data_IF_432833754839
#
_entry.id   IF_432833754839
#
_cell.length_a   1.000
_cell.length_b   1.000
_cell.length_c   1.000
_cell.angle_alpha   90.00
_cell.angle_beta   90.00
_cell.angle_gamma   90.00
#
_symmetry.space_group_name_H-M   'P 1'
#
loop_
_entity.id
_entity.type
_entity.pdbx_description
1 polymer ?
#
# COMPACT_ATOMS: atom_id res chain seq x y z
N UNK A 1 18.88 1.05 -14.11
CA UNK A 1 19.49 0.79 -12.89
C UNK A 1 20.19 -0.71 -12.03
N UNK A 2 21.38 -0.38 -11.72
CA UNK A 2 21.51 -1.70 -11.13
C UNK A 2 20.26 -2.24 -10.09
N UNK A 3 20.06 -3.18 -9.82
CA UNK A 3 18.86 -3.68 -8.75
C UNK A 3 19.27 -3.52 -7.22
N UNK A 4 20.68 -3.30 -6.91
CA UNK A 4 20.89 -3.13 -5.15
C UNK A 4 20.65 -1.93 -5.16
N UNK A 5 20.79 -0.38 -6.00
CA UNK A 5 20.52 0.90 -6.07
C UNK A 5 19.06 1.06 -6.03
N UNK A 6 18.29 0.56 -6.64
CA UNK A 6 16.65 0.02 -6.73
C UNK A 6 16.32 -0.36 -5.29
N UNK A 7 16.37 -1.19 -4.91
CA UNK A 7 16.56 -2.04 -3.31
C UNK A 7 16.00 -0.80 -2.39
N UNK A 8 17.63 -0.48 -2.11
CA UNK A 8 18.18 0.46 -1.68
C UNK A 8 17.55 1.62 -1.77
N UNK A 9 16.67 2.54 -2.29
CA UNK A 9 16.05 3.64 -2.65
C UNK A 9 14.29 3.49 -2.09
N UNK A 10 14.07 1.99 -2.46
CA UNK A 10 13.03 1.76 -1.83
C UNK A 10 12.91 1.57 -0.52
N UNK A 11 13.46 0.73 -0.14
CA UNK A 11 13.50 0.46 1.20
C UNK A 11 14.09 1.69 2.16
N UNK A 12 15.07 2.78 1.62
CA UNK A 12 15.25 3.74 2.46
C UNK A 12 14.42 5.17 2.44
N UNK A 13 13.62 5.05 1.85
CA UNK A 13 12.45 6.02 1.44
C UNK A 13 11.56 5.37 2.49
N UNK A 14 11.35 4.31 2.33
CA UNK A 14 9.95 3.94 3.23
C UNK A 14 10.27 3.78 4.11
N UNK A 15 11.61 3.50 4.74
CA UNK A 15 12.09 4.40 6.63
C UNK A 15 11.99 5.62 7.21
N UNK A 16 12.66 6.35 6.13
CA UNK A 16 12.85 7.67 6.35
C UNK A 16 11.09 8.01 6.18
N UNK A 17 9.67 7.65 5.56
CA UNK A 17 9.07 8.12 5.86
C UNK A 17 8.22 7.54 6.70
N UNK A 18 8.29 6.35 7.82
CA UNK A 18 8.06 5.78 8.52
C UNK A 18 8.65 6.78 10.09
N UNK A 19 10.35 7.24 9.69
CA UNK A 19 10.34 8.06 10.68
C UNK A 19 9.78 9.35 11.15
N UNK A 20 9.01 9.58 10.08
CA UNK A 20 8.84 11.09 10.21
C UNK A 20 6.90 10.99 11.21
N UNK A 21 6.84 9.76 11.35
CA UNK A 21 5.70 9.44 12.35
C UNK A 21 4.41 9.00 11.14
N UNK A 22 4.98 9.32 9.89
CA UNK A 22 3.43 9.09 8.76
C UNK A 22 2.78 7.58 9.08
N UNK A 23 1.75 7.51 9.32
CA UNK A 23 1.17 5.93 9.13
C UNK A 23 1.91 5.24 8.26
N UNK A 24 1.84 3.73 8.44
CA UNK A 24 2.54 3.01 7.28
C UNK A 24 1.93 2.84 6.39
N UNK A 25 0.33 3.06 6.05
CA UNK A 25 -0.44 2.56 4.92
C UNK A 25 0.08 3.59 4.18
N UNK A 26 0.14 4.54 3.92
CA UNK A 26 0.53 5.54 3.35
C UNK A 26 1.98 5.99 3.10
N UNK A 27 2.99 5.56 3.77
CA UNK A 27 4.22 5.01 3.01
C UNK A 27 4.49 4.62 2.57
N UNK A 28 3.93 3.11 2.67
CA UNK A 28 3.70 1.88 1.60
C UNK A 28 3.04 2.46 0.24
N UNK A 29 1.72 2.80 0.58
CA UNK A 29 1.49 2.63 -0.84
C UNK A 29 1.59 4.09 -1.68
N UNK A 30 1.87 5.07 -0.91
CA UNK A 30 2.54 6.20 -1.68
C UNK A 30 3.89 6.23 -2.21
N UNK A 31 4.69 5.37 -1.87
CA UNK A 31 5.69 5.29 -2.27
C UNK A 31 5.96 3.79 -3.62
N UNK A 32 4.66 3.22 -3.25
CA UNK A 32 4.48 1.74 -4.24
C UNK A 32 3.96 2.74 -5.70
N UNK A 33 3.37 3.87 -5.81
CA UNK A 33 2.70 4.91 -6.63
C UNK A 33 3.68 5.33 -7.43
N UNK A 34 4.66 6.11 -6.72
CA UNK A 34 6.00 6.72 -7.49
C UNK A 34 6.68 5.82 -7.91
N UNK A 35 7.13 4.77 -6.91
CA UNK A 35 8.11 4.01 -7.67
C UNK A 35 7.60 3.18 -8.76
N UNK A 36 6.23 2.94 -8.84
CA UNK A 36 6.11 2.13 -9.83
C UNK A 36 5.86 2.91 -11.38
N UNK A 37 5.54 4.07 -11.01
CA UNK A 37 5.77 5.36 -12.22
C UNK A 37 6.71 5.50 -12.73
N UNK A 38 7.92 5.68 -11.40
CA UNK A 38 8.82 5.48 -12.62
C UNK A 38 10.27 4.82 -12.97
N UNK A 39 9.69 3.89 -12.52
CA UNK A 39 10.19 2.80 -13.30
C UNK A 39 9.86 1.30 -13.79
N UNK A 40 8.30 1.44 -14.11
CA UNK A 40 7.72 0.63 -14.65
C UNK A 40 6.65 1.33 -16.10
N UNK A 41 6.69 2.81 -15.81
CA UNK A 41 6.16 4.06 -16.47
C UNK A 41 4.35 4.45 -16.45
N UNK A 42 3.81 5.73 -17.05
CA UNK A 42 2.56 5.56 -16.31
C UNK A 42 1.49 4.61 -16.62
N UNK A 43 1.77 3.68 -17.68
CA UNK A 43 0.65 2.39 -17.77
C UNK A 43 0.74 1.58 -16.81
N UNK A 44 1.85 1.39 -15.95
CA UNK A 44 1.66 0.79 -15.06
C UNK A 44 0.86 1.46 -13.61
N UNK A 45 0.58 2.32 -13.52
CA UNK A 45 -0.68 2.79 -12.65
C UNK A 45 -1.84 1.59 -12.64
N UNK A 46 -2.19 1.39 -13.32
CA UNK A 46 -3.06 0.95 -13.55
C UNK A 46 -3.15 -0.71 -12.95
N UNK A 47 -2.01 -1.24 -12.80
CA UNK A 47 -1.89 -2.42 -11.35
C UNK A 47 -2.36 -1.72 -9.97
N UNK A 48 -2.36 -0.62 -9.87
CA UNK A 48 -2.59 -0.42 -8.49
C UNK A 48 -4.64 -0.62 -8.42
N UNK A 49 -5.33 0.03 -9.38
CA UNK A 49 -6.60 -0.17 -9.51
C UNK A 49 -6.93 -1.56 -8.96
N UNK A 50 -6.46 -2.66 -10.11
CA UNK A 50 -6.69 -4.20 -9.90
C UNK A 50 -5.91 -4.41 -8.62
N UNK A 51 -4.87 -3.82 -7.64
CA UNK A 51 -4.70 -3.73 -6.17
C UNK A 51 -5.71 -3.70 -5.56
N UNK A 52 -6.11 -2.49 -6.03
CA UNK A 52 -7.18 -1.44 -4.80
C UNK A 52 -8.06 -2.53 -4.63
N UNK A 53 -9.02 -3.41 -6.03
CA UNK A 53 -10.52 -3.92 -6.06
C UNK A 53 -9.35 -5.03 -5.28
N UNK A 54 -8.60 -5.76 -5.24
CA UNK A 54 -8.19 -7.28 -4.13
C UNK A 54 -8.36 -7.05 -2.90
N UNK A 55 -7.79 -6.25 -3.01
CA UNK A 55 -8.22 -5.87 -1.33
C UNK A 55 -9.67 -5.66 -1.10
N UNK A 56 -10.19 -4.85 -1.90
CA UNK A 56 -11.66 -4.76 -1.62
C UNK A 56 -12.45 -6.15 -1.31
N UNK A 57 -12.49 -6.83 -2.22
CA UNK A 57 -12.90 -8.02 -2.50
C UNK A 57 -12.57 -9.18 -1.08
N UNK A 58 -11.76 -8.58 -0.63
CA UNK A 58 -11.44 -9.88 0.97
C UNK A 58 -12.48 -9.99 2.07
N UNK A 59 -13.05 -10.62 1.94
CA UNK A 59 -13.77 -11.37 2.80
C UNK A 59 -13.82 -10.95 3.99
N UNK A 60 -12.23 -10.75 4.79
CA UNK A 60 -12.21 -10.56 5.42
C UNK A 60 -12.64 -8.94 6.20
N UNK A 61 -12.17 -8.20 5.20
CA UNK A 61 -12.67 -6.66 5.39
C UNK A 61 -14.27 -6.39 5.32
N UNK A 62 -15.10 -7.22 4.91
CA UNK A 62 -16.19 -7.02 4.93
C UNK A 62 -16.90 -7.48 6.45
N UNK A 63 -16.18 -8.69 6.96
CA UNK A 63 -16.59 -9.26 8.21
C UNK A 63 -16.27 -8.06 9.24
N UNK A 64 -15.19 -7.25 8.85
CA UNK A 64 -15.02 -6.26 10.26
C UNK A 64 -16.71 -5.35 10.51
N UNK A 65 -16.98 -4.95 10.10
CA UNK A 65 -18.15 -4.40 10.10
C UNK A 65 -19.39 -5.14 10.61
N UNK A 66 -19.90 -6.51 10.52
CA UNK A 66 -20.29 -7.17 10.81
C UNK A 66 -20.03 -7.86 12.62
N UNK A 67 -18.39 -7.89 12.66
CA UNK A 67 -17.68 -8.26 14.10
C UNK A 67 -18.35 -7.28 14.63
N UNK A 68 -18.47 -5.49 14.83
CA UNK A 68 -18.32 -5.12 15.34
C UNK A 68 -19.87 -4.05 15.88
N UNK A 69 -20.65 -4.80 14.78
CA UNK A 69 -22.10 -4.50 15.14
C UNK A 69 -22.54 -5.88 16.11
N UNK A 70 -21.88 -7.04 16.02
CA UNK A 70 -22.61 -7.82 16.68
C UNK A 70 -21.96 -7.79 18.24
N UNK A 71 -20.77 -7.20 18.63
CA UNK A 71 -20.76 -6.54 20.09
C UNK A 71 -21.20 -5.43 20.52
N UNK A 72 -22.20 -4.33 19.77
CA UNK A 72 -22.49 -3.29 19.96
C UNK A 72 -24.07 -3.51 20.40
N UNK A 73 -24.45 -4.94 19.96
CA UNK A 73 -25.92 -4.93 20.16
C UNK A 73 -26.13 -6.23 21.36
N UNK A 74 -24.91 -6.68 21.94
CA UNK A 74 -24.87 -7.67 22.88
C UNK A 74 -24.27 -6.42 24.77
#
# INVERSE_FOLDING_TARGET
MSIELISLLMFGSMLLLILSGLPIAFALGGLSVIFVSLLWGPEAIELILYATMDVQNMYTIVCVPGFVFTGIIL
#
